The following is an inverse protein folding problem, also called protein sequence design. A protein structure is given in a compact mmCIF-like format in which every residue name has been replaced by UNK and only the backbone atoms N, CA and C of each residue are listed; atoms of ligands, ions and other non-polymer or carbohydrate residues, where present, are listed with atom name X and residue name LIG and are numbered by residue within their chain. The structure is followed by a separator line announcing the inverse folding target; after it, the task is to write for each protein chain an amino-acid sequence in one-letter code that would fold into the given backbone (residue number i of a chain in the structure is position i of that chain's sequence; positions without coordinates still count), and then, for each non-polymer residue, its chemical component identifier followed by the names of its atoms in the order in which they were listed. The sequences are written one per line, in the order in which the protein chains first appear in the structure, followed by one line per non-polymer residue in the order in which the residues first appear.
data_IF_758553374104
#
_entry.id   IF_758553374104
#
_cell.length_a   1.000
_cell.length_b   1.000
_cell.length_c   1.000
_cell.angle_alpha   90.00
_cell.angle_beta   90.00
_cell.angle_gamma   90.00
#
_symmetry.space_group_name_H-M   'P 1'
#
loop_
_entity.id
_entity.type
_entity.pdbx_description
1 polymer ?
#
# COMPACT_ATOMS: atom_id res chain seq x y z
N UNK A 1 38.80 -35.71 5.72
CA UNK A 1 37.33 -35.96 5.28
C UNK A 1 36.87 -35.24 6.03
N UNK A 2 36.17 -33.78 6.12
CA UNK A 2 35.58 -33.37 5.23
C UNK A 2 35.80 -31.93 4.64
N UNK A 3 36.32 -31.48 4.14
CA UNK A 3 35.98 -29.62 3.57
C UNK A 3 35.13 -29.37 2.77
N UNK A 4 34.60 -28.30 2.81
CA UNK A 4 33.39 -27.41 2.06
C UNK A 4 31.75 -28.29 2.15
N UNK A 5 31.33 -27.16 3.09
CA UNK A 5 30.33 -26.49 3.10
C UNK A 5 30.37 -25.29 2.27
N UNK A 6 29.88 -25.03 1.51
CA UNK A 6 30.02 -23.93 0.72
C UNK A 6 28.64 -23.17 1.45
N UNK A 7 29.16 -22.21 2.41
CA UNK A 7 28.00 -21.14 2.52
C UNK A 7 27.24 -20.03 1.86
N UNK A 8 26.22 -21.07 0.88
CA UNK A 8 25.64 -20.23 -0.07
C UNK A 8 23.98 -20.85 0.50
N UNK A 9 23.36 -20.28 1.09
CA UNK A 9 21.60 -20.12 0.83
C UNK A 9 21.27 -19.26 -0.38
N UNK A 10 20.95 -19.83 -1.30
CA UNK A 10 20.38 -19.40 -2.23
C UNK A 10 19.19 -18.30 -1.93
N UNK A 11 19.02 -18.07 -0.68
CA UNK A 11 17.80 -16.95 -0.53
C UNK A 11 18.55 -15.55 -0.40
N UNK A 12 18.97 -15.74 -1.87
CA UNK A 12 18.75 -13.70 -2.54
C UNK A 12 17.41 -13.84 -1.87
N UNK A 13 16.82 -12.75 -0.88
CA UNK A 13 15.94 -12.21 -0.36
C UNK A 13 15.58 -11.25 -2.03
N UNK A 14 14.77 -12.25 -2.72
CA UNK A 14 13.96 -11.75 -3.53
C UNK A 14 12.89 -11.12 -2.92
N UNK A 15 13.03 -10.20 -2.25
CA UNK A 15 12.28 -8.54 -1.58
C UNK A 15 11.29 -8.29 -3.39
N UNK A 16 9.91 -9.28 -3.50
CA UNK A 16 9.71 -8.81 -4.64
C UNK A 16 9.18 -7.60 -4.10
N UNK A 17 9.62 -6.42 -4.68
CA UNK A 17 8.89 -5.49 -4.85
C UNK A 17 7.35 -5.21 -4.51
N UNK A 18 6.48 -5.08 -4.22
CA UNK A 18 5.01 -5.12 -4.33
C UNK A 18 4.81 -4.47 -5.42
N UNK A 19 4.14 -5.06 -6.74
CA UNK A 19 3.59 -4.39 -7.70
C UNK A 19 3.19 -3.04 -8.16
N UNK A 20 3.25 -1.85 -8.48
CA UNK A 20 2.40 -0.54 -8.77
C UNK A 20 1.38 -0.59 -8.20
N UNK A 21 0.95 -1.93 -8.87
CA UNK A 21 -0.76 -2.32 -8.54
C UNK A 21 -1.13 -2.65 -7.33
N UNK A 22 -0.58 -3.54 -6.75
CA UNK A 22 -0.58 -4.01 -5.01
C UNK A 22 -0.43 -2.91 -3.92
N UNK A 23 1.04 -1.59 -4.54
CA UNK A 23 1.08 -0.62 -3.32
C UNK A 23 -0.27 0.16 -3.77
N UNK A 24 -0.68 0.48 -5.00
CA UNK A 24 -1.96 1.16 -4.76
C UNK A 24 -3.55 0.78 -4.56
N UNK A 25 -3.83 -0.29 -4.48
CA UNK A 25 -4.59 -1.27 -3.51
C UNK A 25 -4.47 -1.05 -2.41
N UNK A 26 -3.36 -1.35 -1.72
CA UNK A 26 -2.93 -1.34 -0.25
C UNK A 26 -3.33 0.36 -0.01
N UNK A 27 -2.87 1.34 -0.24
CA UNK A 27 -2.96 2.60 -0.30
C UNK A 27 -4.70 3.02 -0.36
N UNK A 28 -5.68 2.82 -1.30
CA UNK A 28 -6.90 2.68 -1.70
C UNK A 28 -7.33 2.19 -0.10
N UNK A 29 -7.76 0.98 -0.16
CA UNK A 29 -7.69 0.41 1.30
C UNK A 29 -7.47 1.20 2.38
N UNK A 30 -6.30 1.49 2.91
CA UNK A 30 -6.25 1.95 3.77
C UNK A 30 -7.04 3.73 3.90
N UNK A 31 -6.96 4.35 2.81
CA UNK A 31 -7.62 5.43 2.62
C UNK A 31 -9.20 5.27 2.96
N UNK A 32 -10.05 4.16 2.68
CA UNK A 32 -11.27 4.00 2.67
C UNK A 32 -11.46 3.45 4.26
N UNK A 33 -10.55 3.12 4.86
CA UNK A 33 -10.95 2.53 6.13
C UNK A 33 -10.54 3.76 6.74
N UNK A 34 -9.92 4.37 6.95
CA UNK A 34 -9.38 5.79 7.30
C UNK A 34 -10.81 6.77 7.64
N UNK A 35 -11.01 6.84 6.26
CA UNK A 35 -12.76 7.96 5.94
C UNK A 35 -13.80 7.13 6.66
N UNK A 36 -13.72 5.99 6.86
CA UNK A 36 -15.12 4.73 7.36
C UNK A 36 -15.30 4.83 8.62
N UNK A 37 -13.80 5.32 9.71
CA UNK A 37 -13.52 5.60 10.94
C UNK A 37 -13.17 6.64 11.47
N UNK A 38 -13.15 8.04 10.46
CA UNK A 38 -13.22 9.31 11.24
C UNK A 38 -14.73 9.94 10.68
N UNK A 39 -15.67 9.24 9.57
CA UNK A 39 -16.73 9.45 9.50
C UNK A 39 -18.01 9.32 10.25
N UNK A 40 -17.21 8.68 11.10
CA UNK A 40 -18.43 8.04 11.97
C UNK A 40 -17.88 8.60 13.68
N UNK A 41 -16.87 9.04 13.78
CA UNK A 41 -16.58 9.78 14.97
C UNK A 41 -16.40 10.87 15.27
N UNK A 42 -17.45 12.01 14.02
CA UNK A 42 -17.84 13.01 14.22
C UNK A 42 -17.15 13.87 14.88
N UNK A 43 -15.66 14.00 15.29
CA UNK A 43 -14.95 14.82 15.86
C UNK A 43 -13.55 15.27 14.68
N UNK A 44 -13.85 14.41 13.52
CA UNK A 44 -12.91 15.12 12.44
C UNK A 44 -12.85 15.75 11.38
N UNK A 45 -11.76 16.71 11.03
CA UNK A 45 -11.74 18.56 10.90
C UNK A 45 -12.18 18.10 8.99
N UNK A 46 -13.58 18.43 9.23
CA UNK A 46 -14.19 18.27 7.20
C UNK A 46 -13.31 18.30 6.39
N UNK A 47 -12.16 19.48 6.23
CA UNK A 47 -10.93 19.46 5.60
C UNK A 47 -10.06 18.68 4.97
N UNK A 48 -9.79 17.76 6.10
CA UNK A 48 -8.97 16.49 6.20
C UNK A 48 -9.84 16.09 5.55
N UNK A 49 -10.66 15.20 5.64
CA UNK A 49 -11.51 14.34 5.27
C UNK A 49 -11.59 14.70 3.63
N UNK A 50 -12.27 15.92 3.48
CA UNK A 50 -12.17 16.10 2.00
C UNK A 50 -11.16 15.87 1.32
N UNK A 51 -9.86 16.44 1.70
CA UNK A 51 -8.11 16.07 1.49
C UNK A 51 -7.83 14.49 1.00
N UNK A 52 -8.23 13.50 1.94
CA UNK A 52 -8.02 12.64 1.97
C UNK A 52 -9.23 11.85 0.97
N UNK A 53 -10.11 12.03 0.46
CA UNK A 53 -11.52 11.79 -0.31
C UNK A 53 -10.78 11.95 -1.33
N UNK A 54 -9.95 13.49 -2.18
CA UNK A 54 -9.44 13.97 -3.00
C UNK A 54 -8.35 12.73 -3.85
N UNK A 55 -7.22 12.46 -2.55
CA UNK A 55 -6.38 11.69 -2.42
C UNK A 55 -6.55 10.14 -3.00
N UNK A 56 -7.37 9.69 -2.32
CA UNK A 56 -8.15 8.45 -2.75
C UNK A 56 -8.51 8.25 -4.34
N UNK A 57 -9.20 9.37 -4.77
CA UNK A 57 -9.52 9.75 -6.02
C UNK A 57 -8.92 9.80 -7.17
N UNK A 58 -7.37 10.33 -7.05
CA UNK A 58 -6.29 10.33 -7.66
C UNK A 58 -5.84 8.64 -7.45
N UNK A 59 -5.71 8.12 -6.54
CA UNK A 59 -5.13 6.95 -6.22
C UNK A 59 -5.95 5.92 -6.97
N UNK A 60 -6.93 5.88 -7.39
CA UNK A 60 -8.05 5.16 -8.27
C UNK A 60 -8.00 5.54 -9.70
N UNK A 61 -7.44 6.55 -9.76
CA UNK A 61 -7.65 6.81 -11.38
C UNK A 61 -6.25 6.25 -11.73
N UNK A 62 -4.84 6.68 -11.16
CA UNK A 62 -3.99 6.40 -11.21
C UNK A 62 -3.81 4.20 -11.02
N UNK A 63 -4.75 3.50 -10.66
CA UNK A 63 -5.17 2.37 -10.27
C UNK A 63 -5.33 2.06 -12.12
N UNK A 64 -6.23 2.79 -12.61
CA UNK A 64 -6.66 2.38 -13.87
C UNK A 64 -6.24 3.03 -14.76
N UNK A 65 -5.07 4.18 -15.08
CA UNK A 65 -4.25 4.30 -15.93
C UNK A 65 -2.97 3.12 -16.02
N UNK A 66 -2.65 2.21 -14.73
CA UNK A 66 -2.12 1.30 -14.75
C UNK A 66 -2.42 -0.35 -15.29
N UNK A 67 -3.71 -0.71 -15.88
CA UNK A 67 -3.79 -1.61 -16.41
C UNK A 67 -3.58 -1.73 -17.53
#
# INVERSE_FOLDING_TARGET
MNPFLPFFSPFAALQRTPSRQSRLKDIDARMASFLREKQTSGAACPKVLDNVKTARSTVQREMVSAR
#
